data_IF_126553799824
#
_entry.id   IF_126553799824
#
_cell.length_a   1.000
_cell.length_b   1.000
_cell.length_c   1.000
_cell.angle_alpha   90.00
_cell.angle_beta   90.00
_cell.angle_gamma   90.00
#
_symmetry.space_group_name_H-M   'P 1'
#
loop_
_entity.id
_entity.type
_entity.pdbx_description
1 polymer ?
#
# COMPACT_ATOMS: atom_id res chain seq x y z
N UNK A 1 7.24 30.20 -18.06
CA UNK A 1 6.71 29.18 -17.76
C UNK A 1 6.95 27.85 -16.82
N UNK A 2 6.14 27.13 -16.07
CA UNK A 2 6.31 26.32 -15.32
C UNK A 2 6.35 25.11 -15.87
N UNK A 3 6.85 23.78 -15.83
CA UNK A 3 6.64 22.87 -16.53
C UNK A 3 5.82 22.12 -16.00
N UNK A 4 5.29 21.02 -16.78
CA UNK A 4 3.78 20.23 -16.50
C UNK A 4 4.29 19.59 -15.19
N UNK A 5 3.16 19.99 -14.57
CA UNK A 5 2.69 19.89 -13.05
C UNK A 5 2.97 18.52 -12.41
N UNK A 6 2.95 17.72 -13.47
CA UNK A 6 2.94 16.32 -13.26
C UNK A 6 3.54 15.11 -14.43
N UNK A 7 3.89 14.27 -13.68
CA UNK A 7 4.67 13.31 -14.39
C UNK A 7 3.22 12.00 -14.58
N UNK A 8 3.18 11.08 -15.73
CA UNK A 8 1.89 10.22 -15.69
C UNK A 8 2.89 9.18 -15.92
N UNK A 9 2.88 8.00 -15.04
CA UNK A 9 3.43 6.72 -15.04
C UNK A 9 2.83 5.74 -15.10
N UNK A 10 3.57 4.92 -15.82
CA UNK A 10 2.80 3.21 -15.68
C UNK A 10 3.29 2.61 -14.70
N UNK A 11 2.28 1.67 -14.71
CA UNK A 11 2.62 0.57 -13.09
C UNK A 11 4.05 -0.05 -13.42
N UNK A 12 4.19 -0.36 -12.00
CA UNK A 12 6.07 -0.74 -11.93
C UNK A 12 6.80 0.48 -11.52
N UNK A 13 6.45 1.83 -12.16
CA UNK A 13 7.44 3.12 -11.91
C UNK A 13 6.93 3.19 -10.50
N UNK A 14 6.05 2.87 -9.74
CA UNK A 14 6.13 3.24 -8.27
C UNK A 14 7.26 2.35 -7.36
N UNK A 15 7.70 1.50 -8.24
CA UNK A 15 8.60 0.55 -7.18
C UNK A 15 9.90 1.20 -7.70
N UNK A 16 10.62 1.68 -8.40
CA UNK A 16 11.61 2.26 -8.68
C UNK A 16 11.91 3.28 -7.82
N UNK A 17 13.49 3.05 -7.55
CA UNK A 17 14.21 4.47 -6.90
C UNK A 17 15.27 4.69 -7.43
N UNK A 18 15.58 5.79 -7.62
CA UNK A 18 16.62 6.48 -8.76
C UNK A 18 17.65 6.87 -7.74
N UNK A 19 19.31 6.27 -8.09
CA UNK A 19 20.55 7.00 -7.63
C UNK A 19 20.74 8.06 -8.06
N UNK A 20 20.81 8.87 -9.00
CA UNK A 20 21.02 10.21 -9.69
C UNK A 20 20.00 10.82 -9.46
N UNK A 21 19.46 12.28 -9.21
CA UNK A 21 18.35 13.48 -9.62
C UNK A 21 18.14 12.96 -10.80
N UNK A 22 16.70 12.42 -10.86
CA UNK A 22 16.19 12.40 -12.46
C UNK A 22 15.18 13.45 -12.67
N UNK A 23 14.43 14.08 -11.75
CA UNK A 23 13.37 15.15 -11.82
C UNK A 23 13.76 16.46 -10.66
N UNK A 24 13.28 17.47 -10.51
CA UNK A 24 13.36 18.16 -9.47
C UNK A 24 12.40 17.61 -8.50
N UNK A 25 13.02 18.06 -7.50
CA UNK A 25 11.89 17.71 -5.99
C UNK A 25 10.49 18.06 -5.95
N UNK A 26 9.75 16.60 -5.20
CA UNK A 26 8.42 17.34 -5.48
C UNK A 26 7.54 17.41 -6.63
N UNK A 27 8.14 16.74 -7.83
CA UNK A 27 7.63 16.58 -8.64
C UNK A 27 6.17 15.38 -8.73
N UNK A 28 5.31 15.67 -8.86
CA UNK A 28 4.17 14.49 -9.06
C UNK A 28 4.28 13.83 -10.21
N UNK A 29 4.41 12.08 -9.73
CA UNK A 29 3.49 11.64 -10.57
C UNK A 29 2.36 10.58 -10.19
N UNK A 30 1.32 10.65 -11.13
CA UNK A 30 -0.06 10.15 -11.19
C UNK A 30 0.09 8.88 -12.03
N UNK A 31 -0.46 7.77 -11.61
CA UNK A 31 -0.41 6.20 -11.79
C UNK A 31 -1.81 6.29 -13.07
N UNK A 32 -2.01 5.19 -13.71
CA UNK A 32 -3.09 5.24 -14.34
C UNK A 32 -4.09 4.66 -13.48
N UNK A 33 -3.73 3.81 -12.44
CA UNK A 33 -4.73 3.52 -11.38
C UNK A 33 -5.24 5.00 -10.16
N UNK A 34 -4.59 6.47 -10.48
CA UNK A 34 -5.20 7.40 -9.85
C UNK A 34 -4.39 7.62 -8.79
N UNK A 35 -3.56 6.75 -8.83
CA UNK A 35 -2.40 6.99 -7.24
C UNK A 35 -1.13 8.00 -7.88
N UNK A 36 -1.21 8.79 -6.06
CA UNK A 36 0.19 9.91 -6.90
C UNK A 36 1.13 9.90 -6.03
N UNK A 37 2.32 9.85 -6.46
CA UNK A 37 3.37 9.86 -5.90
C UNK A 37 4.30 11.43 -5.70
N UNK A 38 5.02 12.06 -4.98
CA UNK A 38 5.98 13.39 -4.73
C UNK A 38 7.42 12.34 -4.69
N UNK A 39 8.23 12.80 -6.18
CA UNK A 39 9.65 12.51 -6.01
C UNK A 39 10.47 13.12 -4.73
N UNK A 40 11.10 12.84 -4.18
CA UNK A 40 11.67 13.14 -2.97
C UNK A 40 13.39 12.40 -2.82
N UNK A 41 13.98 13.24 -2.07
CA UNK A 41 15.17 13.13 -1.37
C UNK A 41 14.83 12.03 -0.13
N UNK A 42 15.02 10.69 -0.13
CA UNK A 42 15.57 10.22 0.94
C UNK A 42 16.32 9.84 1.41
N UNK A 43 17.41 10.28 2.66
CA UNK A 43 18.21 10.66 2.68
C UNK A 43 19.77 9.44 2.67
N UNK A 44 20.32 8.72 3.78
CA UNK A 44 21.35 7.60 3.60
C UNK A 44 20.56 6.23 3.10
N UNK A 45 19.51 6.53 2.72
CA UNK A 45 18.19 5.00 3.30
C UNK A 45 17.94 4.59 1.51
N UNK A 46 17.77 4.12 0.77
CA UNK A 46 16.83 3.46 -0.19
C UNK A 46 15.29 3.77 0.53
N UNK A 47 14.26 4.05 0.04
CA UNK A 47 13.25 3.75 0.23
C UNK A 47 12.80 2.13 0.36
N UNK A 48 11.94 1.61 0.89
CA UNK A 48 11.38 0.35 1.14
C UNK A 48 9.93 0.48 0.29
N UNK A 49 9.96 -0.53 -0.83
CA UNK A 49 8.94 -0.41 -1.52
C UNK A 49 7.67 -1.44 -0.51
N UNK A 50 6.55 -0.45 -1.08
CA UNK A 50 5.28 -0.86 0.34
C UNK A 50 5.10 -0.04 1.04
N UNK A 51 5.86 0.85 1.82
CA UNK A 51 6.46 1.65 2.67
C UNK A 51 5.59 2.91 2.64
N UNK A 52 4.46 3.40 3.41
CA UNK A 52 4.06 4.85 3.52
C UNK A 52 5.18 5.79 4.12
N UNK A 53 5.50 6.70 3.38
CA UNK A 53 6.39 7.70 3.92
C UNK A 53 5.77 8.88 4.46
N UNK A 54 4.58 9.32 3.91
CA UNK A 54 4.07 10.57 4.63
C UNK A 54 2.00 10.60 4.15
N UNK A 55 1.92 10.07 5.50
CA UNK A 55 0.27 9.73 5.37
C UNK A 55 -0.64 10.90 7.15
N UNK A 56 -1.60 11.12 7.38
CA UNK A 56 -2.26 11.86 8.45
C UNK A 56 -2.04 9.58 9.36
N UNK A 57 -1.58 10.56 10.46
CA UNK A 57 -1.58 9.60 11.39
C UNK A 57 -2.57 8.01 11.33
N UNK A 58 -1.72 7.09 11.29
CA UNK A 58 -2.65 5.89 11.08
C UNK A 58 -3.28 5.33 11.77
N UNK A 59 -4.09 4.38 11.52
CA UNK A 59 -4.58 3.98 13.24
C UNK A 59 -3.86 2.48 13.16
N UNK A 60 -3.56 2.68 14.15
CA UNK A 60 -2.35 1.11 14.07
C UNK A 60 -3.48 -0.10 14.41
N UNK A 61 -4.34 -0.35 13.73
CA UNK A 61 -5.38 -1.25 13.71
C UNK A 61 -4.99 -2.17 12.79
N UNK A 62 -4.27 -1.73 11.58
CA UNK A 62 -4.23 -1.16 9.77
C UNK A 62 -2.89 -1.43 9.88
N UNK A 63 -1.79 -1.55 10.54
CA UNK A 63 -0.39 -1.62 10.90
C UNK A 63 0.14 -3.58 10.46
N UNK A 64 0.58 -4.14 9.49
CA UNK A 64 1.16 -5.36 9.63
C UNK A 64 0.23 -6.43 9.84
N UNK A 65 -1.00 -6.27 9.71
CA UNK A 65 -1.95 -7.47 9.83
C UNK A 65 -1.64 -9.07 9.02
N UNK A 66 -1.63 -9.81 10.13
CA UNK A 66 -1.40 -11.01 10.07
C UNK A 66 -2.15 -12.07 9.48
N UNK A 67 -2.23 -12.43 8.20
CA UNK A 67 -2.82 -12.83 7.14
C UNK A 67 -3.46 -14.61 8.14
N UNK A 68 -4.44 -15.17 8.17
CA UNK A 68 -4.81 -15.81 8.98
C UNK A 68 -4.76 -17.40 8.02
N UNK A 69 -5.06 -17.04 6.93
CA UNK A 69 -4.73 -18.33 6.03
C UNK A 69 -3.76 -18.23 4.78
N UNK A 70 -3.53 -19.17 4.18
CA UNK A 70 -3.04 -19.01 2.71
C UNK A 70 -3.91 -19.33 1.69
N UNK A 71 -4.73 -17.68 1.45
CA UNK A 71 -5.22 -17.41 0.32
C UNK A 71 -5.16 -18.48 -1.06
N UNK A 72 -5.74 -19.08 -1.59
CA UNK A 72 -6.13 -20.39 -2.74
C UNK A 72 -5.15 -19.46 -3.65
N UNK A 73 -4.25 -20.01 -4.67
CA UNK A 73 -4.11 -18.92 -5.94
C UNK A 73 -5.57 -18.74 -6.86
N UNK A 74 -5.81 -17.32 -7.34
CA UNK A 74 -7.00 -16.96 -7.68
C UNK A 74 -8.17 -16.52 -6.84
N UNK A 75 -7.69 -16.49 -5.49
CA UNK A 75 -8.93 -16.83 -4.88
C UNK A 75 -8.94 -14.77 -4.48
N UNK A 76 -10.42 -14.13 -4.55
CA UNK A 76 -10.82 -13.09 -4.28
C UNK A 76 -10.61 -12.27 -3.07
N UNK A 77 -10.40 -13.10 -2.19
CA UNK A 77 -10.89 -13.23 -1.09
C UNK A 77 -9.75 -13.69 -0.38
N UNK A 78 -9.54 -12.56 1.01
CA UNK A 78 -8.56 -12.75 1.83
C UNK A 78 -9.05 -12.65 3.42
N UNK A 79 -8.60 -13.45 3.98
CA UNK A 79 -8.79 -13.41 5.87
C UNK A 79 -7.88 -12.76 6.74
N UNK A 80 -8.11 -11.52 6.78
CA UNK A 80 -6.57 -11.24 8.05
C UNK A 80 -7.00 -11.43 9.20
N UNK A 81 -5.94 -10.89 10.72
CA UNK A 81 -6.52 -10.97 11.57
C UNK A 81 -7.05 -9.80 12.08
N UNK A 82 -7.89 -8.90 12.15
CA UNK A 82 -7.79 -7.71 12.66
C UNK A 82 -7.54 -7.57 14.03
N UNK A 83 -6.70 -5.91 13.84
CA UNK A 83 -6.81 -5.69 15.83
C UNK A 83 -8.20 -5.51 16.22
N UNK A 84 -7.78 -4.90 17.18
CA UNK A 84 -9.33 -4.62 18.15
C UNK A 84 -10.29 -4.00 18.36
N UNK A 85 -10.26 -3.40 17.34
CA UNK A 85 -11.59 -2.36 16.90
C UNK A 85 -12.23 -3.54 15.80
N UNK A 86 -13.92 -2.93 15.92
CA UNK A 86 -14.48 -3.83 14.65
C UNK A 86 -14.63 -2.72 13.70
N UNK A 87 -14.76 -3.58 12.45
CA UNK A 87 -14.87 -3.30 11.22
C UNK A 87 -16.32 -2.80 10.98
N UNK A 88 -16.51 -1.58 10.36
CA UNK A 88 -17.84 -1.49 9.36
C UNK A 88 -18.01 -1.91 8.21
N UNK A 89 -19.03 -2.37 7.78
CA UNK A 89 -19.16 -3.07 6.07
C UNK A 89 -18.48 -2.23 5.52
N UNK A 90 -17.89 -2.30 4.45
CA UNK A 90 -17.39 -1.29 2.92
C UNK A 90 -16.66 0.07 3.90
N UNK A 91 -16.15 -0.38 4.85
CA UNK A 91 -15.18 0.93 5.75
C UNK A 91 -13.54 1.19 4.54
N UNK A 92 -13.26 0.07 4.02
CA UNK A 92 -11.97 -0.07 3.43
C UNK A 92 -12.10 -0.24 2.10
N UNK A 93 -13.60 -0.05 1.72
CA UNK A 93 -13.64 0.05 -0.16
C UNK A 93 -12.83 1.29 -0.43
N UNK A 94 -12.39 0.59 -1.82
CA UNK A 94 -11.80 1.05 -2.85
C UNK A 94 -10.24 2.08 -2.04
N UNK A 95 -10.34 1.17 -1.10
CA UNK A 95 -8.32 1.37 -0.72
C UNK A 95 -7.64 0.33 -1.47
N UNK A 96 -6.24 -0.09 -0.76
CA UNK A 96 -5.50 -0.72 -1.42
C UNK A 96 -4.70 -1.46 -0.26
N UNK A 97 -4.60 -2.89 -0.62
CA UNK A 97 -3.84 -3.47 0.12
C UNK A 97 -2.42 -4.46 -0.87
N UNK A 98 -1.70 -4.41 0.15
CA UNK A 98 0.12 -4.55 0.27
C UNK A 98 0.05 -6.14 0.36
N UNK A 99 0.76 -6.77 0.34
CA UNK A 99 1.56 -8.59 1.17
C UNK A 99 2.86 -7.90 0.57
N UNK A 100 3.72 -8.78 2.07
CA UNK A 100 4.57 -8.46 1.79
C UNK A 100 5.33 -9.47 3.00
N UNK A 101 6.72 -9.79 3.52
CA UNK A 101 7.19 -10.85 4.39
C UNK A 101 7.34 -9.40 5.14
N UNK A 102 7.63 -9.34 6.60
CA UNK A 102 7.49 -8.51 7.75
C UNK A 102 9.30 -8.26 7.90
N UNK A 103 10.15 -7.35 8.43
CA UNK A 103 11.44 -7.49 8.47
C UNK A 103 11.49 -7.80 10.20
N UNK A 104 12.77 -7.25 11.00
CA UNK A 104 12.87 -7.33 11.94
C UNK A 104 12.15 -5.96 12.63
N UNK A 105 11.73 -5.27 12.08
CA UNK A 105 11.44 -3.54 12.64
C UNK A 105 9.89 -3.75 11.56
N UNK A 106 8.83 -3.14 12.51
CA UNK A 106 7.49 -2.95 11.65
C UNK A 106 7.25 -2.64 10.25
N UNK A 107 6.81 -3.13 9.18
CA UNK A 107 7.34 -2.49 7.76
C UNK A 107 7.42 -4.04 6.76
N UNK A 108 7.45 -3.55 5.51
CA UNK A 108 7.57 -4.67 4.61
C UNK A 108 9.40 -4.80 4.05
N UNK A 109 9.85 -6.27 4.73
CA UNK A 109 11.11 -6.47 3.94
C UNK A 109 11.00 -6.94 2.23
N UNK A 110 10.24 -7.41 2.11
CA UNK A 110 9.91 -7.74 0.31
C UNK A 110 8.41 -7.99 0.21
N UNK A 111 8.23 -7.16 -0.88
CA UNK A 111 6.88 -6.61 -1.79
C UNK A 111 6.61 -8.45 -2.05
N UNK A 112 5.63 -8.82 -2.00
CA UNK A 112 4.90 -9.91 -2.50
C UNK A 112 3.58 -9.80 -3.67
N UNK A 113 4.39 -9.73 -4.71
CA UNK A 113 3.06 -8.76 -5.96
C UNK A 113 2.81 -7.55 -5.66
N UNK A 114 1.65 -6.94 -6.35
CA UNK A 114 1.54 -5.57 -6.49
C UNK A 114 0.69 -4.90 -5.18
N UNK A 115 0.05 -3.80 -5.74
CA UNK A 115 -1.07 -3.16 -4.66
C UNK A 115 -1.93 -3.98 -5.43
N UNK A 116 -3.10 -4.53 -4.74
CA UNK A 116 -4.19 -4.58 -4.93
C UNK A 116 -5.43 -3.96 -4.36
N UNK A 117 -6.89 -3.68 -5.08
CA UNK A 117 -7.64 -2.71 -4.48
C UNK A 117 -8.97 -3.74 -3.82
N UNK A 118 -9.03 -3.46 -2.90
CA UNK A 118 -10.19 -3.83 -1.61
C UNK A 118 -11.53 -3.42 -2.60
N UNK A 119 -12.37 -4.20 -3.04
CA UNK A 119 -13.43 -4.23 -3.35
C UNK A 119 -14.55 -4.00 -2.45
N UNK A 120 -14.55 -4.54 -1.68
CA UNK A 120 -15.26 -4.33 -0.03
C UNK A 120 -14.81 -5.24 0.75
N UNK A 121 -14.91 -4.71 2.18
CA UNK A 121 -15.27 -5.48 3.49
C UNK A 121 -16.41 -5.96 3.90
N UNK A 122 -16.34 -7.26 5.01
CA UNK A 122 -17.68 -7.27 5.76
C UNK A 122 -17.28 -6.59 6.92
N UNK A 123 -18.41 -6.63 7.79
CA UNK A 123 -18.53 -6.05 8.82
C UNK A 123 -17.68 -7.10 9.69
N UNK A 124 -16.94 -6.68 10.44
CA UNK A 124 -16.32 -7.37 11.08
C UNK A 124 -16.10 -7.58 12.92
N UNK A 125 -16.27 -8.61 13.68
CA UNK A 125 -15.64 -8.95 14.78
C UNK A 125 -14.10 -8.29 15.15
N UNK A 126 -13.68 -8.45 16.69
CA UNK A 126 -12.24 -8.59 16.91
C UNK A 126 -12.06 -10.22 16.49
N UNK A 127 -10.82 -10.03 15.60
CA UNK A 127 -10.40 -11.57 16.05
C UNK A 127 -10.37 -12.15 13.88
N UNK A 128 -11.12 -11.43 13.64
CA UNK A 128 -11.36 -12.03 12.35
C UNK A 128 -11.72 -11.62 11.20
N UNK A 129 -11.11 -10.64 10.11
CA UNK A 129 -11.74 -9.99 8.91
C UNK A 129 -11.49 -11.01 8.02
N UNK A 130 -12.45 -11.00 7.23
CA UNK A 130 -11.91 -10.83 5.22
C UNK A 130 -12.50 -10.23 4.62
N UNK A 131 -11.90 -9.65 3.58
CA UNK A 131 -12.05 -9.13 2.34
C UNK A 131 -12.07 -9.20 1.31
N UNK A 132 -12.81 -8.73 0.30
CA UNK A 132 -12.80 -9.20 -0.93
C UNK A 132 -11.89 -7.94 -1.69
N UNK A 133 -10.92 -8.90 -2.74
CA UNK A 133 -9.36 -7.85 -3.21
C UNK A 133 -9.74 -8.44 -4.59
N UNK A 134 -9.62 -7.44 -5.33
CA UNK A 134 -9.81 -7.68 -7.19
C UNK A 134 -8.14 -7.57 -7.89
#
# INVERSE_FOLDING_TARGET
MQFPNVVYGSEGQQYLNASVKTMPYGQRMELEDGRVFRYCLNDSTATVVGSIYQAVAGNAQFDDEAVQANAAVGARTISLTNGTTTLVADELADGYILFYTPDATPGPATLLGGAYTIKSNVKEGTGSATYNVT
#
